data_IF_329636743459
#
_entry.id   IF_329636743459
#
_cell.length_a   1.000
_cell.length_b   1.000
_cell.length_c   1.000
_cell.angle_alpha   90.00
_cell.angle_beta   90.00
_cell.angle_gamma   90.00
#
_symmetry.space_group_name_H-M   'P 1'
#
loop_
_entity.id
_entity.type
_entity.pdbx_description
1 polymer ?
#
# COMPACT_ATOMS: atom_id res chain seq x y z
N UNK A 1 -14.75 53.28 2.14
CA UNK A 1 -14.21 52.60 0.93
C UNK A 1 -13.20 51.88 1.52
N UNK A 2 -12.37 50.66 1.45
CA UNK A 2 -11.67 49.74 2.07
C UNK A 2 -10.47 50.73 2.25
N UNK A 3 -10.41 51.56 0.75
CA UNK A 3 -9.29 52.53 0.73
C UNK A 3 -9.16 53.24 1.59
N UNK A 4 -10.62 53.87 2.30
CA UNK A 4 -10.71 55.33 3.29
C UNK A 4 -10.97 54.35 4.83
N UNK A 5 -10.97 53.27 4.94
CA UNK A 5 -10.09 52.28 6.36
C UNK A 5 -8.47 52.55 6.66
N UNK A 6 -8.19 52.01 5.28
CA UNK A 6 -6.39 51.63 4.96
C UNK A 6 -6.23 52.79 5.78
N UNK A 7 -6.50 54.40 4.80
CA UNK A 7 -6.20 55.55 4.80
C UNK A 7 -6.13 56.30 6.82
N UNK A 8 -7.53 55.70 7.40
CA UNK A 8 -8.03 55.98 8.70
C UNK A 8 -6.66 55.41 9.85
N UNK A 9 -6.59 53.61 9.16
CA UNK A 9 -5.71 52.99 10.36
C UNK A 9 -3.88 53.80 9.99
N UNK A 10 -3.37 53.81 9.06
CA UNK A 10 -2.21 54.50 8.42
C UNK A 10 -2.11 55.83 9.16
N UNK A 11 -3.01 56.45 9.43
CA UNK A 11 -3.01 58.25 10.16
C UNK A 11 -2.67 57.94 11.59
N UNK A 12 -3.84 56.93 12.20
CA UNK A 12 -3.84 56.62 13.80
C UNK A 12 -2.39 55.64 14.35
N UNK A 13 -1.73 55.43 13.50
CA UNK A 13 -0.55 54.67 13.81
C UNK A 13 0.46 55.75 13.36
N UNK A 14 0.57 56.78 12.51
CA UNK A 14 1.86 57.52 12.65
C UNK A 14 1.47 58.59 13.43
N UNK A 15 0.16 59.05 13.53
CA UNK A 15 -0.29 59.60 15.30
C UNK A 15 0.45 58.95 16.51
N UNK A 16 0.25 57.64 16.57
CA UNK A 16 1.01 56.69 17.72
C UNK A 16 2.22 56.77 17.74
N UNK A 17 3.10 57.14 16.59
CA UNK A 17 4.53 56.73 16.59
C UNK A 17 5.14 58.35 16.71
N UNK A 18 4.43 59.30 16.33
CA UNK A 18 5.11 60.78 16.70
C UNK A 18 4.54 60.68 18.11
N UNK A 19 3.80 60.19 18.78
CA UNK A 19 3.45 60.71 20.30
C UNK A 19 4.40 59.80 20.79
N UNK A 20 4.69 58.99 20.53
CA UNK A 20 6.41 58.51 21.09
C UNK A 20 7.53 59.34 20.29
N UNK A 21 8.00 60.19 21.50
CA UNK A 21 8.71 60.76 20.78
C UNK A 21 10.06 60.24 21.22
N UNK A 22 11.43 60.48 20.61
CA UNK A 22 12.63 60.26 20.31
C UNK A 22 13.26 59.72 21.67
N UNK A 23 13.20 60.00 22.81
CA UNK A 23 13.35 59.11 24.04
C UNK A 23 13.08 57.54 24.13
N UNK A 24 11.97 56.95 23.52
CA UNK A 24 11.51 55.62 23.74
C UNK A 24 12.16 55.01 22.16
N UNK A 25 12.35 55.58 21.28
CA UNK A 25 12.98 55.11 19.81
C UNK A 25 14.42 54.60 20.30
N UNK A 26 15.07 55.44 21.02
CA UNK A 26 16.58 54.96 21.94
C UNK A 26 16.59 53.54 22.45
N UNK A 27 15.46 53.02 22.95
CA UNK A 27 15.50 51.63 24.24
C UNK A 27 14.53 51.20 22.70
N UNK A 28 14.06 50.83 21.94
CA UNK A 28 13.90 50.49 20.59
C UNK A 28 14.59 49.32 20.69
N UNK A 29 14.26 47.31 21.49
CA UNK A 29 14.76 46.60 20.81
C UNK A 29 14.10 45.76 20.46
N UNK A 30 13.92 45.65 19.53
CA UNK A 30 13.23 44.27 18.82
C UNK A 30 13.16 43.01 19.60
N UNK A 31 13.73 43.33 20.85
CA UNK A 31 13.26 41.63 21.96
C UNK A 31 11.65 42.17 22.38
N UNK A 32 10.82 42.39 21.46
CA UNK A 32 9.41 41.82 22.39
C UNK A 32 8.93 40.51 22.06
N UNK A 33 9.01 39.33 22.36
CA UNK A 33 8.37 38.08 22.82
C UNK A 33 7.30 37.84 22.04
N UNK A 34 6.47 38.54 20.60
CA UNK A 34 5.63 38.07 19.81
C UNK A 34 6.00 36.71 19.76
N UNK A 35 5.05 36.17 20.87
CA UNK A 35 4.83 35.04 20.63
C UNK A 35 4.24 34.55 18.84
N UNK A 36 4.93 33.17 18.34
CA UNK A 36 4.30 33.22 16.85
C UNK A 36 2.76 32.88 16.80
N UNK A 37 2.06 32.57 17.99
CA UNK A 37 0.75 32.19 18.14
C UNK A 37 -0.43 33.26 18.86
N UNK A 38 0.51 34.55 18.70
CA UNK A 38 -0.56 35.88 19.21
C UNK A 38 -0.98 36.65 17.77
N UNK A 39 -2.06 36.63 17.44
CA UNK A 39 -2.56 37.75 16.22
C UNK A 39 -3.66 38.12 16.32
N UNK A 40 -3.64 39.41 16.13
CA UNK A 40 -4.68 40.43 16.27
C UNK A 40 -4.82 40.73 18.26
N UNK A 41 -4.16 40.64 18.85
CA UNK A 41 -4.28 40.60 20.15
C UNK A 41 -5.27 39.29 21.05
N UNK A 42 -5.69 38.00 20.68
CA UNK A 42 -6.22 37.01 20.78
C UNK A 42 -4.50 35.54 20.59
N UNK A 43 -4.40 35.14 21.43
CA UNK A 43 -3.57 33.86 21.61
C UNK A 43 -4.20 32.13 21.27
N UNK A 44 -3.65 31.70 19.76
CA UNK A 44 -4.76 30.88 19.52
C UNK A 44 -3.75 29.72 20.17
N UNK A 45 -3.04 29.26 20.75
CA UNK A 45 -2.82 27.80 21.58
C UNK A 45 -3.76 27.49 22.19
N UNK A 46 -4.85 28.18 22.94
CA UNK A 46 -5.94 27.75 24.07
C UNK A 46 -7.12 27.37 22.71
N UNK A 47 -6.82 27.97 21.62
CA UNK A 47 -8.60 27.64 20.69
C UNK A 47 -8.07 26.37 19.85
N UNK A 48 -7.01 24.99 20.01
CA UNK A 48 -6.74 23.90 19.48
C UNK A 48 -7.41 23.34 20.82
N UNK A 49 -7.78 23.30 21.41
CA UNK A 49 -8.73 22.17 22.58
C UNK A 49 -10.50 22.43 22.31
N UNK A 50 -10.69 23.00 21.41
CA UNK A 50 -12.65 22.89 21.60
C UNK A 50 -12.73 22.92 20.24
N UNK A 51 -12.48 21.34 19.67
CA UNK A 51 -13.02 21.07 18.02
C UNK A 51 -12.88 19.52 17.89
N UNK A 52 -13.55 18.71 18.44
CA UNK A 52 -13.47 17.90 18.26
C UNK A 52 -14.29 17.71 16.74
N UNK A 53 -13.37 17.89 15.54
CA UNK A 53 -14.11 17.94 14.53
C UNK A 53 -13.73 15.52 14.27
N UNK A 54 -15.06 15.23 14.75
CA UNK A 54 -15.74 13.98 14.31
C UNK A 54 -15.39 13.87 13.16
N UNK A 55 -14.30 13.16 13.07
CA UNK A 55 -13.49 13.02 12.04
C UNK A 55 -14.76 11.54 11.66
N UNK A 56 -15.64 11.65 10.27
CA UNK A 56 -16.28 11.38 10.22
C UNK A 56 -15.20 10.23 9.12
N UNK A 57 -15.21 8.97 9.33
CA UNK A 57 -13.97 7.69 9.24
C UNK A 57 -14.61 7.67 7.22
N UNK A 58 -14.16 8.32 6.57
CA UNK A 58 -14.39 7.51 5.11
C UNK A 58 -15.17 6.30 5.38
N UNK A 59 -16.05 5.74 4.36
CA UNK A 59 -16.52 4.44 5.01
C UNK A 59 -15.61 3.56 4.14
N UNK A 60 -14.84 2.91 5.14
CA UNK A 60 -13.67 1.90 4.84
C UNK A 60 -13.81 1.25 3.12
N UNK A 61 -13.24 1.91 2.35
CA UNK A 61 -13.26 1.36 1.06
C UNK A 61 -13.52 -0.42 1.19
N UNK A 62 -14.37 -1.18 1.14
CA UNK A 62 -14.87 -2.81 1.39
C UNK A 62 -14.03 -2.88 -0.12
N UNK A 63 -12.73 -3.52 -0.47
CA UNK A 63 -12.61 -4.09 -1.12
C UNK A 63 -12.76 -5.33 -2.20
N UNK A 64 -14.00 -5.69 -2.59
CA UNK A 64 -14.33 -6.58 -2.92
C UNK A 64 -13.37 -7.26 -2.63
N UNK A 65 -13.83 -8.53 -2.14
CA UNK A 65 -12.50 -9.61 -2.38
C UNK A 65 -12.92 -10.69 -3.38
N UNK A 66 -12.87 -9.89 -4.37
CA UNK A 66 -12.55 -11.11 -5.66
C UNK A 66 -11.13 -12.02 -5.95
N UNK A 67 -11.07 -12.87 -5.68
CA UNK A 67 -10.41 -14.08 -5.73
C UNK A 67 -9.66 -14.36 -4.45
N UNK A 68 -9.65 -15.76 -3.97
CA UNK A 68 -8.70 -16.70 -3.03
C UNK A 68 -7.03 -16.38 -3.11
N UNK A 69 -7.31 -16.14 -4.52
CA UNK A 69 -5.36 -15.82 -4.86
C UNK A 69 -4.82 -14.26 -4.49
N UNK A 70 -5.76 -13.42 -4.12
CA UNK A 70 -5.19 -12.09 -3.50
C UNK A 70 -5.07 -12.25 -1.69
N UNK A 71 -5.89 -13.29 -1.65
CA UNK A 71 -5.89 -13.37 -0.01
C UNK A 71 -4.26 -14.45 0.72
N UNK A 72 -3.55 -15.19 -1.01
CA UNK A 72 -2.58 -15.63 -0.71
C UNK A 72 -1.29 -14.78 -0.60
N UNK A 73 -1.81 -13.69 -1.80
CA UNK A 73 -0.19 -12.79 -1.89
C UNK A 73 -0.45 -11.45 -0.79
N UNK A 74 -2.00 -11.51 -0.37
CA UNK A 74 -1.67 -10.32 0.45
C UNK A 74 -0.43 -10.86 1.94
N UNK A 75 -0.85 -12.24 2.29
CA UNK A 75 -0.48 -12.97 3.26
C UNK A 75 1.10 -13.20 3.05
N UNK A 76 1.43 -13.17 1.88
CA UNK A 76 2.49 -13.35 1.37
C UNK A 76 3.76 -12.37 1.29
N UNK A 77 3.05 -11.29 1.15
CA UNK A 77 3.94 -9.92 0.38
C UNK A 77 3.52 -8.84 1.24
N UNK A 78 3.33 -9.08 2.62
CA UNK A 78 2.66 -8.55 3.94
C UNK A 78 4.03 -7.48 4.05
N UNK A 79 4.11 -6.10 4.07
CA UNK A 79 4.94 -5.35 4.64
C UNK A 79 5.00 -4.91 5.75
N UNK A 80 4.06 -4.58 6.44
CA UNK A 80 3.41 -4.16 7.51
C UNK A 80 3.48 -4.90 8.75
N UNK A 81 4.10 -4.92 10.04
CA UNK A 81 4.32 -5.52 11.51
C UNK A 81 2.58 -5.78 11.85
N UNK A 82 1.95 -7.07 11.26
CA UNK A 82 1.29 -7.42 11.99
C UNK A 82 0.68 -7.35 13.56
N UNK A 83 -0.48 -6.68 13.78
CA UNK A 83 -0.70 -6.91 15.90
C UNK A 83 -0.97 -8.60 16.10
N UNK A 84 -0.96 -9.56 14.91
CA UNK A 84 -1.11 -10.85 15.15
C UNK A 84 -0.06 -11.42 14.31
N UNK A 85 0.89 -12.75 15.04
CA UNK A 85 1.28 -13.29 14.95
C UNK A 85 1.58 -14.01 13.37
N UNK A 86 2.17 -13.24 12.54
CA UNK A 86 2.18 -14.03 10.98
C UNK A 86 1.92 -15.95 11.22
N UNK A 87 1.02 -16.30 10.46
CA UNK A 87 0.94 -17.84 10.66
C UNK A 87 2.16 -18.33 10.21
N UNK A 88 2.16 -19.83 10.39
CA UNK A 88 3.79 -20.22 10.08
C UNK A 88 3.13 -20.73 8.98
N UNK A 89 4.25 -21.03 7.75
CA UNK A 89 4.31 -21.86 6.58
C UNK A 89 5.88 -22.84 6.57
N UNK A 90 5.24 -23.55 5.48
CA UNK A 90 6.36 -24.81 5.32
C UNK A 90 7.49 -24.02 5.23
N UNK A 91 8.87 -24.22 5.72
CA UNK A 91 9.79 -23.69 5.42
C UNK A 91 10.52 -24.17 3.63
N UNK A 92 10.02 -25.23 3.18
CA UNK A 92 11.08 -25.28 1.65
C UNK A 92 9.50 -25.14 0.86
N UNK A 93 8.71 -23.82 0.86
CA UNK A 93 7.83 -23.57 -0.23
C UNK A 93 8.14 -22.85 -1.11
N UNK A 94 7.79 -23.46 -1.95
CA UNK A 94 8.52 -22.31 -3.38
C UNK A 94 8.19 -20.99 -3.17
N UNK A 95 8.94 -19.77 -3.68
CA UNK A 95 8.44 -18.48 -3.54
C UNK A 95 7.91 -18.20 -5.14
N UNK A 96 6.85 -18.48 -4.81
CA UNK A 96 5.88 -17.74 -6.19
C UNK A 96 5.55 -16.12 -6.08
N UNK A 97 5.67 -15.56 -7.04
CA UNK A 97 5.17 -13.88 -7.31
C UNK A 97 4.20 -13.72 -8.39
N UNK A 98 2.98 -12.69 -8.01
CA UNK A 98 1.83 -12.40 -8.52
C UNK A 98 2.31 -12.35 -9.93
N UNK A 99 3.58 -11.32 -10.08
CA UNK A 99 4.12 -11.05 -11.95
C UNK A 99 4.39 -12.19 -12.26
N UNK A 100 4.72 -12.93 -11.82
CA UNK A 100 4.90 -14.33 -12.16
C UNK A 100 3.87 -15.50 -12.81
N UNK A 101 2.54 -14.72 -13.33
CA UNK A 101 1.00 -15.40 -13.62
C UNK A 101 0.83 -16.62 -13.56
N UNK A 102 1.16 -17.45 -12.14
CA UNK A 102 1.22 -18.77 -12.19
C UNK A 102 -0.76 -19.38 -12.28
N UNK A 103 -0.64 -20.27 -12.58
CA UNK A 103 -2.18 -20.79 -12.51
C UNK A 103 -3.10 -20.44 -10.97
N UNK A 104 -4.06 -20.02 -11.21
CA UNK A 104 -4.70 -20.17 -9.55
C UNK A 104 -5.28 -21.58 -9.09
N UNK A 105 -4.68 -22.54 -9.81
CA UNK A 105 -4.95 -23.74 -9.06
C UNK A 105 -3.75 -24.44 -7.97
N UNK A 106 -2.40 -23.53 -8.99
CA UNK A 106 -1.15 -24.12 -8.15
C UNK A 106 -1.34 -23.15 -6.49
N UNK A 107 -2.05 -22.22 -6.69
CA UNK A 107 -2.10 -21.50 -5.16
C UNK A 107 -2.96 -22.32 -3.94
N UNK A 108 -3.99 -22.90 -5.07
CA UNK A 108 -4.99 -23.80 -4.45
C UNK A 108 -4.41 -24.97 -3.95
N UNK A 109 -3.55 -25.60 -4.49
CA UNK A 109 -1.99 -26.59 -3.65
C UNK A 109 -1.61 -26.62 -2.73
N UNK A 110 -1.00 -24.93 -2.80
CA UNK A 110 0.12 -24.90 -2.43
C UNK A 110 -0.54 -24.09 -0.72
N UNK A 111 -2.03 -24.12 -0.74
CA UNK A 111 -3.04 -23.49 0.33
C UNK A 111 -3.12 -24.90 1.26
N UNK A 112 -3.37 -25.78 0.24
CA UNK A 112 -3.48 -27.24 0.84
C UNK A 112 -2.26 -27.81 2.06
N UNK A 113 -1.25 -27.59 1.15
CA UNK A 113 0.03 -27.19 2.08
C UNK A 113 0.44 -26.72 3.42
N UNK A 114 -0.41 -25.67 2.99
CA UNK A 114 0.14 -24.61 4.39
C UNK A 114 -1.10 -25.18 5.64
N UNK A 115 -2.16 -25.36 4.69
CA UNK A 115 -3.09 -26.01 6.25
C UNK A 115 -2.66 -27.27 6.90
N UNK A 116 -2.03 -27.90 5.74
CA UNK A 116 -1.44 -29.54 6.61
C UNK A 116 -0.52 -29.04 7.29
N UNK A 117 0.20 -28.28 6.72
CA UNK A 117 1.56 -28.07 7.63
C UNK A 117 1.21 -27.10 9.23
N UNK A 118 0.60 -26.62 9.00
CA UNK A 118 -0.14 -25.78 10.18
C UNK A 118 -1.27 -26.96 11.02
N UNK A 119 -1.37 -28.01 10.63
CA UNK A 119 -1.82 -29.08 11.36
C UNK A 119 -0.90 -29.84 11.90
N UNK A 120 0.33 -30.13 11.39
CA UNK A 120 0.87 -31.17 11.60
C UNK A 120 2.27 -30.41 12.91
N UNK A 121 2.03 -28.89 12.92
CA UNK A 121 2.62 -28.24 14.09
C UNK A 121 1.86 -27.59 15.30
N UNK A 122 0.56 -28.08 14.96
CA UNK A 122 -0.13 -28.03 16.31
C UNK A 122 -1.10 -26.62 16.22
N UNK A 123 -0.50 -25.72 14.95
CA UNK A 123 -0.96 -24.69 15.20
C UNK A 123 -2.22 -23.98 15.13
N UNK A 124 -2.44 -23.36 16.28
CA UNK A 124 -4.05 -22.84 16.58
C UNK A 124 -4.12 -20.91 15.86
N UNK A 125 -5.40 -20.64 15.33
CA UNK A 125 -5.41 -19.43 14.99
C UNK A 125 -5.81 -18.57 16.05
N UNK A 126 -4.98 -17.66 15.97
CA UNK A 126 -5.84 -16.25 17.17
C UNK A 126 -6.63 -15.79 16.63
N UNK A 127 -7.43 -15.05 18.02
CA UNK A 127 -8.59 -14.57 17.79
C UNK A 127 -8.07 -13.17 17.12
N UNK A 128 -8.46 -12.78 16.18
CA UNK A 128 -8.11 -11.37 15.49
C UNK A 128 -9.70 -10.28 16.22
N UNK A 129 -9.35 -9.17 16.84
CA UNK A 129 -10.52 -8.39 17.02
C UNK A 129 -10.88 -7.53 16.03
N UNK A 130 -9.86 -7.10 15.21
CA UNK A 130 -10.56 -6.33 14.18
C UNK A 130 -10.99 -6.78 12.99
N UNK A 131 -12.20 -8.53 13.18
CA UNK A 131 -12.97 -8.66 11.99
C UNK A 131 -14.24 -8.45 13.07
N UNK A 132 -14.93 -8.72 11.48
CA UNK A 132 -16.18 -9.04 12.13
C UNK A 132 -16.73 -10.33 12.37
N UNK A 133 -17.13 -10.39 13.80
CA UNK A 133 -17.60 -11.83 14.52
C UNK A 133 -16.37 -12.85 14.14
N UNK A 134 -15.18 -12.56 14.90
CA UNK A 134 -14.01 -13.03 15.15
C UNK A 134 -13.94 -14.08 15.64
N UNK A 135 -15.28 -14.72 16.44
CA UNK A 135 -15.36 -16.16 16.82
C UNK A 135 -15.42 -17.18 16.22
N UNK A 136 -16.11 -16.49 15.16
CA UNK A 136 -17.07 -17.37 13.78
C UNK A 136 -15.77 -17.52 13.16
N UNK A 137 -15.00 -16.65 12.71
CA UNK A 137 -13.66 -16.70 11.80
C UNK A 137 -12.90 -17.36 12.32
N UNK A 138 -12.38 -17.45 13.64
CA UNK A 138 -11.43 -18.13 14.03
C UNK A 138 -11.95 -19.29 14.45
N UNK A 139 -12.72 -20.44 14.59
CA UNK A 139 -13.67 -21.29 14.34
C UNK A 139 -13.14 -21.88 12.97
N UNK A 140 -14.26 -21.33 11.78
CA UNK A 140 -14.18 -21.23 10.49
C UNK A 140 -12.38 -21.85 9.86
N UNK A 141 -11.64 -20.81 10.65
CA UNK A 141 -10.16 -21.54 10.13
C UNK A 141 -9.17 -22.14 10.44
N UNK A 142 -9.79 -22.48 12.12
CA UNK A 142 -9.29 -23.62 12.35
C UNK A 142 -9.99 -24.69 11.99
N UNK A 143 -11.53 -24.66 11.42
CA UNK A 143 -11.82 -26.04 11.08
C UNK A 143 -11.22 -26.39 9.81
N UNK A 144 -10.31 -25.56 9.18
CA UNK A 144 -9.83 -26.02 7.78
C UNK A 144 -8.59 -26.74 8.48
N UNK A 145 -7.73 -25.67 9.14
CA UNK A 145 -6.72 -26.94 9.51
C UNK A 145 -6.41 -27.97 10.07
N UNK A 146 -8.15 -27.90 10.67
CA UNK A 146 -8.10 -29.65 11.23
C UNK A 146 -8.43 -31.05 10.58
N UNK A 147 -9.59 -30.42 9.56
CA UNK A 147 -9.78 -31.28 8.08
C UNK A 147 -8.64 -31.10 7.25
N UNK A 148 -7.79 -30.23 7.34
CA UNK A 148 -6.78 -30.44 6.01
C UNK A 148 -5.76 -31.49 5.73
N UNK A 149 -5.50 -32.38 4.71
CA UNK A 149 -5.19 -33.86 4.29
C UNK A 149 -3.85 -33.55 3.93
N UNK A 150 -2.70 -34.23 3.56
CA UNK A 150 -1.41 -33.95 2.83
C UNK A 150 -1.75 -34.43 1.27
N UNK A 151 -0.88 -33.55 0.53
CA UNK A 151 -1.35 -33.55 -1.07
C UNK A 151 -1.12 -35.09 -1.27
N UNK A 152 -2.32 -35.29 -2.15
CA UNK A 152 -1.91 -36.71 -3.02
C UNK A 152 -0.36 -36.64 -4.02
N UNK A 153 -0.67 -37.96 -4.65
CA UNK A 153 0.56 -38.48 -5.56
C UNK A 153 0.07 -37.40 -6.76
N UNK A 154 -0.80 -37.55 -7.14
CA UNK A 154 -1.60 -36.77 -8.55
C UNK A 154 -1.40 -35.18 -8.44
N UNK A 155 -1.93 -35.01 -6.92
CA UNK A 155 -1.57 -33.15 -6.57
C UNK A 155 -0.16 -32.84 -6.58
N UNK A 156 0.75 -33.55 -6.52
CA UNK A 156 1.78 -33.37 -6.33
C UNK A 156 2.26 -33.18 -7.44
N UNK A 157 2.39 -34.26 -8.55
CA UNK A 157 2.44 -34.41 -10.23
C UNK A 157 2.01 -33.00 -10.48
N UNK A 158 0.90 -32.35 -10.14
CA UNK A 158 -0.17 -31.42 -10.71
C UNK A 158 1.05 -30.07 -10.54
N UNK A 159 1.07 -30.18 -9.01
CA UNK A 159 1.74 -28.93 -8.50
C UNK A 159 2.79 -28.80 -9.50
N UNK A 160 4.16 -29.80 -9.69
CA UNK A 160 5.09 -29.42 -10.32
C UNK A 160 4.93 -29.26 -11.69
N UNK A 161 4.01 -29.59 -12.21
CA UNK A 161 3.64 -29.35 -13.44
C UNK A 161 2.92 -27.69 -13.70
N UNK A 162 2.11 -27.23 -12.65
CA UNK A 162 1.60 -26.16 -12.69
C UNK A 162 2.64 -25.00 -12.42
N UNK A 163 3.89 -25.05 -11.38
CA UNK A 163 5.08 -24.66 -11.31
C UNK A 163 6.13 -23.97 -12.44
N UNK A 164 5.89 -24.87 -13.25
CA UNK A 164 6.69 -24.78 -14.50
C UNK A 164 5.68 -23.74 -16.54
N UNK A 165 4.50 -24.02 -15.55
CA UNK A 165 3.44 -22.73 -16.09
C UNK A 165 3.35 -21.56 -16.14
N UNK A 166 3.84 -20.88 -15.12
CA UNK A 166 4.47 -19.13 -14.80
C UNK A 166 5.32 -18.88 -15.67
N UNK A 167 5.63 -17.37 -15.41
CA UNK A 167 6.93 -16.61 -15.71
C UNK A 167 8.09 -17.23 -14.67
N UNK A 168 8.81 -18.17 -14.53
CA UNK A 168 9.89 -18.73 -13.78
C UNK A 168 11.12 -17.95 -13.82
N UNK A 169 11.31 -17.36 -15.45
CA UNK A 169 12.50 -17.15 -16.01
C UNK A 169 12.01 -15.50 -15.18
N UNK A 170 11.09 -14.73 -15.03
CA UNK A 170 11.38 -13.21 -14.67
C UNK A 170 11.28 -13.23 -13.00
N UNK A 171 12.42 -12.11 -12.83
CA UNK A 171 12.25 -11.62 -11.33
C UNK A 171 11.99 -10.12 -11.34
N UNK A 172 12.30 -10.10 -10.14
CA UNK A 172 11.42 -8.73 -9.73
C UNK A 172 12.34 -7.49 -10.21
N UNK A 173 13.65 -7.78 -10.97
CA UNK A 173 14.23 -6.97 -11.72
C UNK A 173 13.59 -6.07 -12.71
N UNK A 174 13.42 -7.76 -13.13
CA UNK A 174 12.48 -7.72 -14.72
C UNK A 174 11.10 -7.08 -15.04
N UNK A 175 10.57 -7.48 -14.11
CA UNK A 175 9.22 -6.98 -13.45
C UNK A 175 9.37 -5.17 -13.66
N UNK A 176 10.05 -4.85 -12.86
CA UNK A 176 10.49 -3.11 -12.51
C UNK A 176 10.83 -2.57 -13.71
N UNK A 177 11.81 -3.03 -14.40
CA UNK A 177 11.98 -2.84 -15.66
C UNK A 177 11.30 -2.38 -16.85
N UNK A 178 10.73 -4.00 -16.85
CA UNK A 178 9.15 -4.09 -18.22
C UNK A 178 8.48 -2.34 -17.45
N UNK A 179 8.00 -2.20 -16.45
CA UNK A 179 7.10 -1.30 -16.04
C UNK A 179 7.37 0.21 -16.29
N UNK A 180 8.69 0.18 -15.68
CA UNK A 180 9.34 1.66 -16.55
C UNK A 180 9.66 1.71 -17.85
N UNK A 181 9.85 0.56 -18.45
CA UNK A 181 10.18 0.69 -19.90
C UNK A 181 8.60 1.11 -20.44
N UNK A 182 7.36 0.17 -20.22
CA UNK A 182 5.71 0.72 -20.58
C UNK A 182 5.76 2.38 -20.30
N UNK A 183 6.15 2.67 -19.39
CA UNK A 183 5.98 4.50 -18.44
C UNK A 183 6.59 5.10 -19.70
N UNK A 184 7.44 5.00 -19.98
CA UNK A 184 8.84 5.62 -20.92
C UNK A 184 8.33 5.46 -22.17
N UNK A 185 8.04 4.50 -23.05
CA UNK A 185 7.76 3.93 -24.34
C UNK A 185 6.51 3.50 -24.82
N UNK A 186 5.36 3.58 -23.65
CA UNK A 186 4.06 3.47 -24.21
C UNK A 186 4.19 1.59 -24.21
N UNK A 187 2.55 1.40 -24.18
CA UNK A 187 2.38 -0.43 -24.39
C UNK A 187 2.68 -0.63 -25.69
N UNK A 188 2.61 -0.60 -26.53
CA UNK A 188 2.26 -0.50 -27.66
C UNK A 188 3.67 -0.94 -28.44
N UNK A 189 4.77 -0.09 -27.68
CA UNK A 189 6.22 -0.39 -28.54
C UNK A 189 7.06 -1.31 -27.87
N UNK A 190 6.68 -2.45 -28.15
CA UNK A 190 7.70 -3.52 -27.57
C UNK A 190 8.60 -3.61 -28.17
N UNK A 191 9.05 -3.17 -29.11
CA UNK A 191 10.76 -3.05 -29.71
C UNK A 191 11.45 -2.35 -28.39
N UNK A 192 11.48 -0.88 -28.55
CA UNK A 192 12.08 -0.53 -27.45
C UNK A 192 11.63 -1.09 -25.86
N UNK A 193 10.84 -1.63 -25.39
CA UNK A 193 10.74 -2.03 -24.10
C UNK A 193 11.53 -3.38 -23.84
N UNK A 194 11.59 -4.41 -25.00
CA UNK A 194 12.54 -5.22 -25.17
C UNK A 194 14.13 -5.25 -25.22
N UNK A 195 14.37 -3.99 -25.35
CA UNK A 195 15.56 -3.07 -25.72
C UNK A 195 16.40 -3.01 -23.84
N UNK A 196 15.26 -2.47 -23.04
CA UNK A 196 15.40 -1.61 -21.55
C UNK A 196 14.97 -3.50 -20.94
N UNK A 197 15.05 -4.18 -20.98
CA UNK A 197 14.71 -5.14 -20.17
C UNK A 197 15.68 -6.48 -20.07
N UNK A 198 16.71 -5.91 -19.50
CA UNK A 198 18.18 -6.74 -19.67
C UNK A 198 17.90 -8.33 -19.60
N UNK A 199 18.31 -9.18 -20.90
CA UNK A 199 18.34 -10.52 -20.61
C UNK A 199 16.71 -11.10 -20.46
N UNK A 200 16.02 -10.54 -21.58
CA UNK A 200 15.00 -11.03 -21.69
C UNK A 200 14.58 -10.68 -23.97
N UNK A 201 14.42 -11.61 -24.20
CA UNK A 201 14.30 -11.11 -25.72
C UNK A 201 12.88 -10.77 -26.05
N UNK A 202 13.43 -9.79 -27.29
CA UNK A 202 11.47 -9.47 -27.76
C UNK A 202 10.39 -10.20 -27.90
N UNK A 203 10.54 -11.87 -28.09
CA UNK A 203 9.59 -12.55 -28.07
C UNK A 203 9.04 -12.79 -26.40
N UNK A 204 10.27 -12.69 -25.58
CA UNK A 204 10.05 -13.12 -24.14
C UNK A 204 9.31 -12.20 -23.60
N UNK A 205 9.32 -10.46 -23.92
CA UNK A 205 9.06 -9.77 -23.44
C UNK A 205 7.37 -9.46 -24.40
N UNK A 206 7.29 -9.94 -25.52
CA UNK A 206 5.87 -9.78 -25.89
C UNK A 206 4.68 -11.13 -25.79
N UNK A 207 5.64 -12.53 -25.40
CA UNK A 207 4.22 -12.80 -24.36
C UNK A 207 4.43 -12.55 -23.46
N UNK A 208 4.95 -12.15 -22.22
CA UNK A 208 5.04 -11.35 -21.24
C UNK A 208 4.12 -10.22 -20.99
N UNK A 209 4.26 -9.36 -22.14
CA UNK A 209 3.31 -8.14 -22.67
C UNK A 209 1.85 -8.74 -21.94
N UNK A 210 1.54 -9.59 -23.74
CA UNK A 210 0.16 -9.94 -23.72
C UNK A 210 -0.38 -10.31 -22.27
N UNK A 211 0.61 -11.59 -21.65
CA UNK A 211 -0.73 -12.23 -20.43
C UNK A 211 -0.71 -10.78 -19.48
N UNK A 212 0.58 -10.34 -19.00
CA UNK A 212 0.81 -8.46 -18.16
C UNK A 212 -0.63 -8.11 -18.75
N UNK A 213 -1.11 -7.56 -19.67
CA UNK A 213 -2.45 -7.08 -20.11
C UNK A 213 -3.95 -7.41 -20.24
N UNK A 214 -3.28 -8.74 -20.17
CA UNK A 214 -4.62 -10.03 -19.73
C UNK A 214 -5.26 -9.71 -18.42
N UNK A 215 -4.05 -10.35 -17.23
CA UNK A 215 -3.96 -10.36 -16.35
C UNK A 215 -3.60 -9.88 -15.15
N UNK A 216 -3.09 -8.62 -15.47
CA UNK A 216 -2.83 -7.56 -14.62
C UNK A 216 -3.26 -6.80 -12.82
N UNK A 217 -4.84 -7.10 -13.50
CA UNK A 217 -5.73 -7.12 -12.71
C UNK A 217 -5.72 -8.13 -11.38
N UNK A 218 -4.83 -9.19 -11.26
CA UNK A 218 -4.34 -10.11 -10.32
C UNK A 218 -3.45 -9.31 -9.60
N UNK A 219 -2.62 -8.38 -10.14
CA UNK A 219 -1.53 -7.84 -9.28
C UNK A 219 -2.04 -6.89 -8.46
N UNK A 220 -1.28 -7.07 -6.83
CA UNK A 220 -1.48 -6.31 -5.72
C UNK A 220 -2.22 -4.85 -5.67
N UNK A 221 -0.66 -4.49 -6.63
CA UNK A 221 -0.62 -2.88 -6.43
C UNK A 221 -1.10 -2.83 -8.43
N UNK A 222 -1.75 -3.27 -8.57
CA UNK A 222 -2.28 -2.70 -9.94
C UNK A 222 -2.22 -1.40 -10.34
N UNK A 223 -3.51 -0.83 -8.92
CA UNK A 223 -4.11 0.47 -9.80
C UNK A 223 -2.54 1.65 -9.39
N UNK A 224 -1.65 1.46 -8.74
CA UNK A 224 -0.27 1.96 -8.58
C UNK A 224 0.44 2.17 -9.73
N UNK A 225 0.37 0.52 -10.19
CA UNK A 225 1.31 0.61 -11.26
C UNK A 225 0.81 1.00 -12.72
N UNK A 226 -0.66 1.13 -12.86
CA UNK A 226 -1.26 1.73 -13.91
C UNK A 226 -1.25 3.09 -13.85
N UNK A 227 -1.39 3.84 -12.73
CA UNK A 227 -1.37 5.40 -12.28
C UNK A 227 0.30 5.82 -12.94
N UNK A 228 1.40 4.79 -12.76
CA UNK A 228 2.68 5.23 -13.33
C UNK A 228 2.68 4.85 -14.69
N UNK A 229 1.88 4.28 -15.39
CA UNK A 229 2.28 3.98 -16.59
C UNK A 229 1.86 4.63 -17.65
N UNK A 230 -0.07 5.11 -17.29
CA UNK A 230 -0.79 6.32 -17.98
C UNK A 230 0.18 7.95 -17.13
N UNK A 231 1.01 7.75 -16.82
CA UNK A 231 1.35 9.28 -16.48
C UNK A 231 2.58 10.13 -17.43
#
# INVERSE_FOLDING_TARGET
SLLERGERKTAEMNERLQKMGESSLRNFRMDTEQSLYKFEGEDYREKQKLGMVEWIEPPKRERKANYAVDAYFREALRVSEPKVPKAPRPPKQPNVQDFQFFPPRLFELLEKEILYYRKTIGYKVPRNPDIPNPAVAQREEQKKIDGAEPLTPEETEEKEKLLTQGFTNWTKRDFNQFIKANEKYGRDDIDNIAREVEGKSPEEVMEYSAVFWERCNELQDIEKIMAQIER
#
